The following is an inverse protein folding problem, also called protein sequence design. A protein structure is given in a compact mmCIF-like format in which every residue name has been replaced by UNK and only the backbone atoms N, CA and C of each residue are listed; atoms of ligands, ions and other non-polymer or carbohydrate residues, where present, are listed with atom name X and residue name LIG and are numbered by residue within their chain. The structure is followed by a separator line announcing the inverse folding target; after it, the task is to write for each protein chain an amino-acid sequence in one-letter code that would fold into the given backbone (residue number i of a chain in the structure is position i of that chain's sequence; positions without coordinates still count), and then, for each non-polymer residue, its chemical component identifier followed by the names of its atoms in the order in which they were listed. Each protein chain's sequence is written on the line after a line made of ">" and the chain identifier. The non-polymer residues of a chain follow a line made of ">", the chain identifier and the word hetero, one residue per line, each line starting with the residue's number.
data_IF_268083668584
#
_entry.id   IF_268083668584
#
_cell.length_a   1.000
_cell.length_b   1.000
_cell.length_c   1.000
_cell.angle_alpha   90.00
_cell.angle_beta   90.00
_cell.angle_gamma   90.00
#
_symmetry.space_group_name_H-M   'P 1'
#
loop_
_entity.id
_entity.type
_entity.pdbx_description
1 polymer ?
#
# COMPACT_ATOMS: atom_id res chain seq x y z
N UNK A 1 6.12 -0.52 -19.73
CA UNK A 1 6.11 0.70 -19.26
C UNK A 1 4.32 0.93 -18.78
N UNK A 2 4.45 0.38 -17.29
CA UNK A 2 2.70 0.98 -16.81
C UNK A 2 2.48 2.03 -16.79
N UNK A 3 1.34 3.08 -17.39
CA UNK A 3 0.95 3.84 -16.84
C UNK A 3 -0.54 3.47 -16.52
N UNK A 4 -1.05 3.86 -14.80
CA UNK A 4 -2.30 3.95 -14.25
C UNK A 4 -3.36 4.78 -15.29
N UNK A 5 -4.11 4.02 -15.11
CA UNK A 5 -5.37 4.77 -16.07
C UNK A 5 -6.13 6.04 -15.04
N UNK A 6 -6.10 7.20 -16.10
CA UNK A 6 -6.60 8.27 -14.99
C UNK A 6 -8.51 7.92 -14.19
N UNK A 7 -9.13 6.98 -14.15
CA UNK A 7 -10.75 6.97 -15.03
C UNK A 7 -11.19 6.11 -14.15
N UNK A 8 -10.25 5.38 -12.99
CA UNK A 8 -11.15 4.24 -11.76
C UNK A 8 -10.96 5.18 -10.69
N UNK A 9 -11.60 5.77 -9.21
CA UNK A 9 -12.02 6.31 -8.99
C UNK A 9 -13.22 5.04 -8.08
N UNK A 10 -12.48 4.10 -7.45
CA UNK A 10 -13.33 3.32 -6.46
C UNK A 10 -12.45 3.10 -5.39
N UNK A 11 -12.92 3.55 -4.01
CA UNK A 11 -11.81 3.45 -2.90
C UNK A 11 -10.26 2.95 -2.99
N UNK A 12 -9.36 4.30 -3.15
CA UNK A 12 -8.04 4.39 -2.53
C UNK A 12 -7.52 3.90 -1.29
N UNK A 13 -7.67 3.11 -1.31
CA UNK A 13 -6.68 2.31 0.46
C UNK A 13 -5.83 1.54 0.56
N UNK A 14 -5.06 1.32 -0.45
CA UNK A 14 -4.10 1.05 -1.01
C UNK A 14 -3.02 1.68 -1.81
N UNK A 15 -1.69 1.80 -1.87
CA UNK A 15 -0.38 2.66 -2.57
C UNK A 15 0.46 1.30 -2.37
N UNK A 16 1.38 1.88 -3.73
CA UNK A 16 2.51 0.81 -3.84
C UNK A 16 3.85 1.78 -3.61
N UNK A 17 4.02 1.07 -2.68
CA UNK A 17 5.25 1.83 -1.51
C UNK A 17 6.82 1.42 -2.37
N UNK A 18 6.67 0.53 -2.81
CA UNK A 18 8.12 0.13 -3.53
C UNK A 18 7.93 -0.36 -5.34
N UNK A 19 8.67 0.38 -6.11
CA UNK A 19 8.55 0.08 -7.33
C UNK A 19 9.24 -1.17 -7.77
N UNK A 20 8.89 -1.76 -8.84
CA UNK A 20 10.10 -3.21 -9.43
C UNK A 20 11.20 -2.67 -9.58
N UNK A 21 11.97 -1.44 -9.45
CA UNK A 21 13.84 -1.51 -9.92
C UNK A 21 13.95 -0.89 -7.59
N UNK A 22 12.97 -1.46 -6.80
CA UNK A 22 13.68 -1.74 -5.57
C UNK A 22 13.55 0.24 -4.77
N UNK A 23 12.73 1.22 -5.40
CA UNK A 23 12.73 2.55 -5.22
C UNK A 23 11.32 2.79 -4.53
N UNK A 24 11.49 3.31 -3.36
CA UNK A 24 10.46 4.17 -2.62
C UNK A 24 9.89 5.08 -3.53
N UNK A 25 8.63 4.93 -3.65
CA UNK A 25 7.25 5.64 -4.16
C UNK A 25 6.89 7.23 -3.41
N UNK A 26 7.33 7.05 -1.94
CA UNK A 26 7.31 8.25 -1.58
C UNK A 26 9.00 8.96 -0.82
N UNK A 27 9.05 10.09 -0.83
CA UNK A 27 9.98 11.22 -0.42
C UNK A 27 10.40 11.52 1.15
N UNK A 28 9.23 11.36 1.64
CA UNK A 28 9.46 11.70 3.32
C UNK A 28 8.17 10.78 3.96
N UNK A 29 8.54 10.60 5.33
CA UNK A 29 7.83 10.49 6.65
C UNK A 29 6.03 10.89 6.39
N UNK A 30 6.36 12.59 6.07
CA UNK A 30 4.87 13.06 6.15
C UNK A 30 4.08 12.83 5.09
N UNK A 31 5.21 11.80 3.65
CA UNK A 31 4.12 11.76 2.63
C UNK A 31 3.65 10.73 2.55
N UNK A 32 4.04 9.52 3.26
CA UNK A 32 3.93 8.23 3.50
C UNK A 32 2.44 8.46 4.67
N UNK A 33 2.57 8.96 5.39
CA UNK A 33 1.56 9.16 6.30
C UNK A 33 0.15 9.51 5.63
N UNK A 34 0.15 10.73 4.93
CA UNK A 34 -0.87 11.19 3.78
C UNK A 34 -1.02 10.17 3.03
N UNK A 35 -0.81 8.95 2.62
CA UNK A 35 -1.34 8.21 1.99
C UNK A 35 -2.56 7.09 2.64
N UNK A 36 -2.26 7.81 4.01
CA UNK A 36 -2.90 6.43 4.78
C UNK A 36 -4.06 7.29 5.28
N UNK A 37 -4.16 8.50 4.68
CA UNK A 37 -5.33 9.68 5.30
C UNK A 37 -5.89 9.79 6.90
N UNK A 38 -4.81 9.62 7.65
CA UNK A 38 -5.06 9.55 8.92
C UNK A 38 -5.09 10.95 9.64
N UNK A 39 -6.03 11.26 10.46
CA UNK A 39 -6.31 12.46 10.81
C UNK A 39 -5.98 13.34 11.97
N UNK A 40 -5.45 11.59 12.65
CA UNK A 40 -4.89 11.93 14.23
C UNK A 40 -3.68 12.34 13.86
N UNK A 41 -3.15 13.41 14.78
CA UNK A 41 -1.58 13.66 15.41
C UNK A 41 -1.70 12.56 15.96
N UNK A 42 -0.34 11.68 15.82
CA UNK A 42 0.17 10.83 16.57
C UNK A 42 -0.70 9.44 16.79
N UNK A 43 -1.32 8.92 15.14
CA UNK A 43 -1.90 7.23 15.47
C UNK A 43 -0.51 6.34 15.80
N UNK A 44 -1.24 5.55 16.83
CA UNK A 44 -0.64 4.24 17.02
C UNK A 44 -0.63 3.22 15.51
N UNK A 45 0.54 2.96 15.15
CA UNK A 45 0.50 2.15 13.77
C UNK A 45 0.71 0.65 14.04
N UNK A 46 0.09 0.28 13.59
CA UNK A 46 0.88 -1.67 13.61
C UNK A 46 1.02 -1.85 12.23
N UNK A 47 2.47 -2.57 11.68
CA UNK A 47 3.01 -2.66 10.42
C UNK A 47 2.70 -4.62 10.44
N UNK A 48 2.11 -4.97 9.48
CA UNK A 48 2.30 -6.06 8.76
C UNK A 48 2.66 -6.28 7.47
N UNK A 49 3.87 -6.97 7.42
CA UNK A 49 4.53 -7.38 5.90
C UNK A 49 4.03 -8.57 5.83
N UNK A 50 3.75 -9.54 4.87
CA UNK A 50 3.48 -11.05 4.55
C UNK A 50 4.92 -11.27 3.27
N UNK A 51 5.54 -11.88 3.17
CA UNK A 51 6.98 -12.16 2.47
C UNK A 51 6.61 -13.87 1.75
N UNK A 52 6.75 -14.21 1.04
CA UNK A 52 7.12 -15.18 0.26
C UNK A 52 6.82 -15.47 -1.22
N UNK A 53 7.02 -17.09 -1.97
CA UNK A 53 7.05 -16.95 -2.98
C UNK A 53 6.27 -16.62 -4.20
N UNK A 54 6.70 -16.29 -5.05
CA UNK A 54 5.52 -15.71 -6.54
C UNK A 54 4.32 -16.67 -6.63
N UNK A 55 4.01 -16.83 -6.58
CA UNK A 55 2.31 -18.02 -6.74
C UNK A 55 1.99 -18.37 -5.46
N UNK A 56 2.07 -18.06 -4.06
CA UNK A 56 2.10 -17.95 -2.97
C UNK A 56 0.45 -17.78 -2.33
N UNK A 57 -0.25 -16.89 -3.28
CA UNK A 57 -1.45 -16.23 -2.94
C UNK A 57 -1.22 -14.79 -1.67
N UNK A 58 -0.12 -14.31 -1.49
CA UNK A 58 0.07 -13.47 -1.05
C UNK A 58 -1.03 -12.18 -0.88
N UNK A 59 -1.21 -12.32 -1.92
CA UNK A 59 -2.30 -10.95 -1.99
C UNK A 59 -3.98 -11.17 -1.47
N UNK A 60 -3.77 -12.53 -2.06
CA UNK A 60 -5.10 -12.92 -1.78
C UNK A 60 -5.48 -13.24 0.03
N UNK A 61 -4.69 -13.65 0.51
CA UNK A 61 -4.66 -13.56 1.80
C UNK A 61 -4.71 -12.47 2.61
N UNK A 62 -4.03 -11.73 2.28
CA UNK A 62 -3.68 -10.18 2.71
C UNK A 62 -5.35 -9.85 2.79
N UNK A 63 -5.81 -9.94 1.61
CA UNK A 63 -7.26 -9.06 1.28
C UNK A 63 -7.88 -9.66 2.00
N UNK A 64 -8.50 -10.62 2.22
CA UNK A 64 -9.18 -11.62 2.89
C UNK A 64 -8.68 -11.45 4.38
N UNK A 65 -7.71 -11.25 4.93
CA UNK A 65 -7.64 -10.77 6.46
C UNK A 65 -8.21 -9.12 6.82
N UNK A 66 -7.60 -8.28 5.93
CA UNK A 66 -8.06 -7.26 6.14
C UNK A 66 -8.54 -6.28 5.53
N UNK A 67 -9.39 -6.88 4.35
CA UNK A 67 -10.41 -5.87 3.70
C UNK A 67 -12.03 -7.07 3.31
N UNK A 68 -11.84 -7.55 3.56
CA UNK A 68 -13.15 -8.45 4.05
C UNK A 68 -13.79 -9.01 4.97
#
# INVERSE_FOLDING_TARGET
>A
HYQPNPANTDSNEVFLLLDGDERLTVNSESDFIRQFKCSQQDPKVKCVSIIGNTGDGKSYTLNQVFFN
#
